data_IF_466151351614
#
_entry.id   IF_466151351614
#
_cell.length_a   1.000
_cell.length_b   1.000
_cell.length_c   1.000
_cell.angle_alpha   90.00
_cell.angle_beta   90.00
_cell.angle_gamma   90.00
#
_symmetry.space_group_name_H-M   'P 1'
#
loop_
_entity.id
_entity.type
_entity.pdbx_description
1 polymer ?
#
# COMPACT_ATOMS: atom_id res chain seq x y z
N UNK A 1 -1.94 -28.59 2.71
CA UNK A 1 -1.37 -27.45 3.08
C UNK A 1 -1.85 -25.79 2.52
N UNK A 2 -2.85 -25.86 2.26
CA UNK A 2 -3.73 -24.74 1.49
C UNK A 2 -4.62 -23.93 2.18
N UNK A 3 -4.95 -23.54 3.49
CA UNK A 3 -5.40 -22.05 3.44
C UNK A 3 -6.24 -21.11 2.58
N UNK A 4 -6.46 -21.97 1.43
CA UNK A 4 -6.13 -21.22 0.04
C UNK A 4 -7.06 -19.34 -0.27
N UNK A 5 -8.13 -19.18 0.70
CA UNK A 5 -9.12 -18.19 0.71
C UNK A 5 -9.22 -17.33 1.72
N UNK A 6 -8.68 -17.22 2.58
CA UNK A 6 -8.15 -15.69 3.45
C UNK A 6 -7.85 -14.74 2.19
N UNK A 7 -7.02 -15.30 1.32
CA UNK A 7 -6.75 -14.49 -0.19
C UNK A 7 -7.92 -13.79 -1.05
N UNK A 8 -9.26 -13.65 -0.69
CA UNK A 8 -10.32 -13.34 -1.58
C UNK A 8 -10.15 -11.87 -1.55
N UNK A 9 -10.14 -11.13 0.03
CA UNK A 9 -10.09 -9.65 0.55
C UNK A 9 -8.71 -9.30 0.22
N UNK A 10 -7.30 -9.76 -0.46
CA UNK A 10 -6.07 -9.21 -1.35
C UNK A 10 -6.52 -8.94 -2.25
N UNK A 11 -7.04 -10.23 -3.34
CA UNK A 11 -7.56 -10.00 -4.07
C UNK A 11 -8.14 -8.94 -4.88
N UNK A 12 -9.30 -8.29 -3.95
CA UNK A 12 -10.26 -7.60 -4.03
C UNK A 12 -9.73 -6.33 -3.84
N UNK A 13 -8.68 -6.18 -2.59
CA UNK A 13 -7.67 -4.83 -2.22
C UNK A 13 -7.11 -4.36 -3.54
N UNK A 14 -6.28 -5.21 -4.25
CA UNK A 14 -5.77 -5.34 -5.32
C UNK A 14 -6.44 -4.67 -6.53
N UNK A 15 -7.98 -5.26 -6.37
CA UNK A 15 -8.73 -4.82 -7.45
C UNK A 15 -9.64 -3.30 -7.35
N UNK A 16 -9.33 -2.93 -5.81
CA UNK A 16 -9.96 -1.63 -5.70
C UNK A 16 -10.00 -0.22 -6.45
N UNK A 17 -11.16 0.29 -7.25
CA UNK A 17 -11.02 1.47 -7.79
C UNK A 17 -11.08 2.82 -6.79
N UNK A 18 -11.03 3.92 -7.66
CA UNK A 18 -10.59 5.15 -6.67
C UNK A 18 -11.55 5.37 -5.22
N UNK A 19 -13.38 4.74 -6.00
CA UNK A 19 -13.98 5.07 -4.95
C UNK A 19 -13.95 4.24 -3.42
N UNK A 20 -13.56 3.20 -3.62
CA UNK A 20 -13.38 2.15 -3.00
C UNK A 20 -11.52 2.62 -1.96
N UNK A 21 -10.89 3.05 -2.24
CA UNK A 21 -9.71 3.38 -1.66
C UNK A 21 -9.92 4.38 -0.75
N UNK A 22 -11.32 5.11 -1.73
CA UNK A 22 -11.52 6.52 -0.63
C UNK A 22 -12.34 6.23 0.56
N UNK A 23 -12.72 5.02 0.95
CA UNK A 23 -13.88 4.34 1.52
C UNK A 23 -13.03 3.16 2.63
N UNK A 24 -11.91 2.77 1.99
CA UNK A 24 -11.11 1.45 3.07
C UNK A 24 -10.09 1.66 3.06
N UNK A 25 -9.54 2.83 2.20
CA UNK A 25 -7.81 2.78 2.72
C UNK A 25 -7.76 4.75 3.25
N UNK A 26 -8.67 5.06 4.59
CA UNK A 26 -8.70 5.98 5.12
C UNK A 26 -7.42 5.97 5.91
N UNK A 27 -6.67 6.92 6.18
CA UNK A 27 -5.19 7.67 7.18
C UNK A 27 -5.36 8.37 8.38
N UNK A 28 -4.83 7.77 9.32
CA UNK A 28 -4.86 8.99 10.51
C UNK A 28 -3.97 9.90 9.95
N UNK A 29 -3.84 11.51 10.37
CA UNK A 29 -2.91 12.52 10.54
C UNK A 29 -1.56 12.03 9.92
N UNK A 30 -1.12 11.24 10.81
CA UNK A 30 0.27 10.89 10.64
C UNK A 30 0.52 10.24 9.24
N UNK A 31 -0.26 8.90 8.84
CA UNK A 31 -0.27 7.84 8.12
C UNK A 31 0.01 8.84 6.94
N UNK A 32 -1.43 10.17 7.15
CA UNK A 32 -1.46 10.84 5.04
C UNK A 32 -0.10 12.13 5.45
N UNK A 33 0.48 12.25 6.47
CA UNK A 33 2.07 13.01 6.48
C UNK A 33 2.83 12.14 5.68
N UNK A 34 3.00 10.90 6.59
CA UNK A 34 4.04 10.15 5.80
C UNK A 34 4.10 9.26 4.50
N UNK A 35 2.81 9.63 3.92
CA UNK A 35 2.44 9.04 2.78
C UNK A 35 2.80 10.64 1.94
N UNK A 36 2.19 11.45 2.03
CA UNK A 36 2.79 12.75 1.29
C UNK A 36 4.17 13.15 1.46
N UNK A 37 5.26 12.92 2.31
CA UNK A 37 6.06 12.82 2.47
C UNK A 37 6.92 11.96 1.05
N UNK A 38 6.55 10.72 1.29
CA UNK A 38 6.85 10.04 0.66
C UNK A 38 6.76 10.29 -0.72
N UNK A 39 5.57 10.81 -1.02
CA UNK A 39 5.18 10.78 -2.76
C UNK A 39 6.00 12.41 -2.91
N UNK A 40 5.96 13.27 -2.20
CA UNK A 40 7.22 14.24 -2.74
C UNK A 40 8.76 13.45 -3.48
N UNK A 41 9.35 12.83 -1.86
CA UNK A 41 10.83 12.00 -2.11
C UNK A 41 10.77 11.14 -2.78
N UNK A 42 10.07 10.66 -3.18
CA UNK A 42 9.92 9.54 -4.41
C UNK A 42 9.32 9.50 -5.48
N UNK A 43 9.01 10.98 -6.07
CA UNK A 43 8.32 11.53 -6.66
C UNK A 43 7.16 10.48 -7.72
N UNK A 44 5.89 10.05 -6.28
CA UNK A 44 5.34 9.57 -7.31
C UNK A 44 4.00 9.85 -7.82
N UNK A 45 3.54 9.21 -9.13
CA UNK A 45 2.20 9.71 -9.27
C UNK A 45 1.30 9.45 -8.76
N UNK A 46 -0.04 10.09 -8.82
CA UNK A 46 -1.42 9.89 -8.11
C UNK A 46 -2.05 8.11 -8.08
N UNK A 47 -1.34 7.65 -9.51
CA UNK A 47 -1.34 5.98 -9.28
C UNK A 47 -0.60 5.52 -8.42
N UNK A 48 0.84 5.66 -8.14
CA UNK A 48 1.53 4.78 -7.18
C UNK A 48 0.89 5.51 -5.96
N UNK A 49 0.73 6.41 -5.47
CA UNK A 49 0.11 7.04 -4.05
C UNK A 49 -1.02 6.15 -3.90
N UNK A 50 -2.19 5.54 -4.97
CA UNK A 50 -3.05 4.22 -5.11
C UNK A 50 -2.66 2.99 -4.98
N UNK A 51 -1.67 2.69 -5.30
CA UNK A 51 -0.75 1.32 -5.14
C UNK A 51 -0.81 1.07 -3.97
N UNK A 52 -0.11 2.24 -3.38
CA UNK A 52 0.49 2.15 -1.93
C UNK A 52 -0.42 2.54 -1.45
N UNK A 53 -1.38 2.81 -1.47
CA UNK A 53 -2.85 2.82 -0.59
C UNK A 53 -3.25 0.91 -0.30
N UNK A 54 -3.60 0.46 -1.54
CA UNK A 54 -4.21 -1.02 -1.49
C UNK A 54 -3.34 -1.81 -0.89
N UNK A 55 -1.75 -1.54 -0.79
CA UNK A 55 -1.02 -2.70 -0.18
C UNK A 55 -0.92 -1.76 1.31
N UNK A 56 -0.99 -0.89 1.55
CA UNK A 56 -1.27 -0.89 3.68
C UNK A 56 -2.19 -0.88 3.54
N UNK A 57 -3.75 -1.34 3.06
CA UNK A 57 -4.83 -2.20 3.17
C UNK A 57 -4.49 -3.31 3.47
N UNK A 58 -3.92 -4.22 2.69
CA UNK A 58 -3.40 -5.59 2.72
C UNK A 58 -2.72 -6.17 3.36
N UNK A 59 -1.71 -4.96 3.54
CA UNK A 59 -0.59 -5.60 5.12
C UNK A 59 -1.93 -5.24 6.69
N UNK A 60 -2.83 -4.36 6.63
CA UNK A 60 -3.69 -3.78 7.62
C UNK A 60 -4.64 -5.49 7.71
N UNK A 61 -4.86 -6.16 6.82
CA UNK A 61 -6.03 -7.31 6.58
C UNK A 61 -4.91 -8.69 6.68
N UNK A 62 -3.65 -8.48 6.39
CA UNK A 62 -2.98 -9.52 7.62
C UNK A 62 -2.86 -9.10 9.03
N UNK A 63 -2.38 -8.01 9.36
CA UNK A 63 -2.35 -8.11 10.71
C UNK A 63 -3.61 -7.96 11.86
N UNK A 64 -5.02 -8.58 10.86
CA UNK A 64 -6.36 -8.36 11.40
C UNK A 64 -6.51 -6.90 11.97
N UNK A 65 -5.83 -6.13 11.32
CA UNK A 65 -6.60 -4.20 11.93
C UNK A 65 -7.42 -3.85 11.06
N UNK A 66 -8.57 -3.10 11.68
CA UNK A 66 -9.61 -2.68 10.66
C UNK A 66 -9.30 -1.27 10.49
N UNK A 67 -8.11 -0.30 10.91
CA UNK A 67 -7.90 0.71 10.24
C UNK A 67 -6.18 0.39 9.53
N UNK A 68 -5.57 1.53 8.60
CA UNK A 68 -4.49 1.69 8.55
C UNK A 68 -4.01 2.62 9.24
N UNK A 69 -2.98 1.78 10.18
CA UNK A 69 -1.77 2.39 10.95
C UNK A 69 -1.02 3.03 10.09
N UNK A 70 0.02 3.95 10.28
CA UNK A 70 1.15 4.71 9.90
C UNK A 70 2.27 3.77 9.96
N UNK A 71 2.10 2.81 10.24
CA UNK A 71 3.51 1.20 10.09
C UNK A 71 2.84 0.83 9.21
N UNK A 72 1.62 0.61 8.67
CA UNK A 72 1.46 0.11 7.55
C UNK A 72 1.71 0.59 6.35
N UNK A 73 1.41 1.65 6.20
CA UNK A 73 1.85 2.72 5.32
C UNK A 73 3.39 2.66 5.37
N UNK A 74 4.40 2.84 6.22
CA UNK A 74 5.87 2.84 6.02
C UNK A 74 6.01 1.62 5.09
N UNK A 75 5.64 0.64 5.85
CA UNK A 75 5.91 -0.77 4.76
C UNK A 75 5.73 -0.92 3.59
N UNK A 76 4.15 -0.63 3.68
CA UNK A 76 3.97 -0.36 2.11
C UNK A 76 5.08 0.76 1.11
N UNK A 77 5.31 1.67 1.94
CA UNK A 77 6.27 2.71 0.75
C UNK A 77 7.46 2.04 1.03
N UNK A 78 8.27 1.26 1.85
CA UNK A 78 9.32 0.42 1.69
C UNK A 78 9.26 -0.55 0.94
N UNK A 79 8.28 -0.95 0.76
CA UNK A 79 7.82 -2.64 -0.53
C UNK A 79 8.56 -1.81 -2.05
N UNK A 80 7.87 -0.90 -2.13
CA UNK A 80 7.59 0.14 -3.39
C UNK A 80 8.79 0.72 -3.50
N UNK A 81 9.88 0.84 -2.65
CA UNK A 81 11.43 1.76 -3.08
C UNK A 81 12.27 0.56 -3.14
N UNK A 82 11.80 -0.68 -2.33
CA UNK A 82 12.56 -2.05 -2.68
C UNK A 82 12.35 -2.34 -4.36
N UNK A 83 11.03 -2.46 -4.65
CA UNK A 83 10.79 -2.95 -6.11
C UNK A 83 11.44 -2.24 -6.95
N UNK A 84 11.82 -0.81 -6.90
CA UNK A 84 12.52 0.46 -7.95
C UNK A 84 13.69 -0.25 -7.74
N UNK A 85 14.45 -0.26 -6.55
CA UNK A 85 16.10 -0.86 -6.62
C UNK A 85 16.52 -2.24 -7.00
N UNK A 86 15.43 -3.28 -7.91
CA UNK A 86 15.53 -4.29 -7.81
C UNK A 86 15.41 -4.12 -9.45
N UNK A 87 14.71 -3.05 -9.69
CA UNK A 87 14.63 -3.35 -11.11
C UNK A 87 15.47 -1.98 -12.10
N UNK A 88 16.09 -1.52 -10.83
CA UNK A 88 17.74 -0.49 -11.74
C UNK A 88 18.59 -2.01 -11.79
N UNK A 89 18.61 -2.41 -10.81
CA UNK A 89 20.01 -3.84 -11.35
C UNK A 89 19.96 -4.70 -12.44
N UNK A 90 18.19 -4.59 -13.04
CA UNK A 90 18.15 -5.70 -14.46
C UNK A 90 18.30 -5.13 -15.44
N UNK A 91 18.74 -3.55 -15.84
CA UNK A 91 19.07 -3.00 -16.56
C UNK A 91 20.74 -2.64 -16.91
N UNK A 92 21.19 -3.52 -16.62
CA UNK A 92 22.64 -2.66 -16.96
C UNK A 92 23.31 -3.98 -17.66
#
# INVERSE_FOLDING_TARGET
>A
QIERFKSVSIFCNARMGTKEIQEYCRLDANGQRLLARASDTLMLSARAVHSILKVARTIADLDQSADIRTGHVAEAVQYRGFDRENNSTLNG
#
